data_IF_196070669932
#
_entry.id   IF_196070669932
#
_cell.length_a   1.000
_cell.length_b   1.000
_cell.length_c   1.000
_cell.angle_alpha   90.00
_cell.angle_beta   90.00
_cell.angle_gamma   90.00
#
_symmetry.space_group_name_H-M   'P 1'
#
loop_
_entity.id
_entity.type
_entity.pdbx_description
1 polymer ?
#
# COMPACT_ATOMS: atom_id res chain seq x y z
N UNK A 1 -12.91 -4.21 -14.46
CA UNK A 1 -12.51 -3.09 -15.26
C UNK A 1 -11.63 -4.53 -16.15
N UNK A 2 -11.47 -4.09 -17.81
CA UNK A 2 -10.34 -4.70 -18.73
C UNK A 2 -8.89 -4.14 -18.01
N UNK A 3 -7.87 -4.95 -18.15
CA UNK A 3 -6.70 -5.06 -18.21
C UNK A 3 -6.34 -3.61 -19.23
N UNK A 4 -7.06 -3.64 -20.36
CA UNK A 4 -6.25 -2.74 -21.13
C UNK A 4 -6.60 -1.36 -21.07
N UNK A 5 -7.27 -0.83 -20.10
CA UNK A 5 -8.38 0.56 -19.33
C UNK A 5 -7.27 0.83 -18.51
N UNK A 6 -6.37 0.08 -18.21
CA UNK A 6 -5.59 0.32 -16.93
C UNK A 6 -4.84 1.15 -16.81
N UNK A 7 -3.83 1.78 -17.90
CA UNK A 7 -3.44 3.30 -18.37
C UNK A 7 -4.22 4.63 -18.23
N UNK A 8 -5.47 4.71 -18.85
CA UNK A 8 -6.40 5.39 -18.46
C UNK A 8 -7.16 6.35 -16.80
N UNK A 9 -6.51 5.00 -16.12
CA UNK A 9 -7.74 5.03 -14.80
C UNK A 9 -6.55 5.82 -13.90
N UNK A 10 -7.30 6.45 -12.59
CA UNK A 10 -6.57 6.85 -11.41
C UNK A 10 -6.10 5.71 -10.82
N UNK A 11 -5.05 6.17 -9.88
CA UNK A 11 -4.51 5.42 -8.82
C UNK A 11 -5.18 4.48 -8.11
N UNK A 12 -6.89 5.42 -7.64
CA UNK A 12 -7.68 4.87 -6.46
C UNK A 12 -8.76 4.38 -7.53
N UNK A 13 -9.00 4.17 -8.52
CA UNK A 13 -9.99 3.38 -8.82
C UNK A 13 -9.22 2.33 -9.45
N UNK A 14 -7.73 1.79 -9.80
CA UNK A 14 -6.84 0.80 -9.63
C UNK A 14 -6.84 0.13 -8.70
N UNK A 15 -6.84 0.65 -7.03
CA UNK A 15 -6.35 0.71 -6.05
C UNK A 15 -7.87 -0.35 -5.67
N UNK A 16 -9.19 0.43 -5.88
CA UNK A 16 -10.67 0.26 -5.68
C UNK A 16 -10.83 -1.20 -6.18
N UNK A 17 -10.22 -0.95 -7.35
CA UNK A 17 -10.33 -2.30 -8.36
C UNK A 17 -9.42 -3.51 -7.32
N UNK A 18 -8.41 -3.37 -7.28
CA UNK A 18 -7.83 -4.10 -6.61
C UNK A 18 -8.66 -5.17 -5.41
N UNK A 19 -8.83 -4.08 -4.66
CA UNK A 19 -9.38 -4.32 -3.00
C UNK A 19 -10.69 -5.02 -3.10
N UNK A 20 -11.83 -4.70 -4.56
CA UNK A 20 -13.39 -5.78 -4.52
C UNK A 20 -12.92 -6.94 -5.51
N UNK A 21 -11.81 -6.77 -6.17
CA UNK A 21 -11.76 -8.10 -7.29
C UNK A 21 -10.69 -9.46 -6.02
N UNK A 22 -10.04 -8.72 -4.97
CA UNK A 22 -9.28 -10.01 -4.70
C UNK A 22 -8.57 -9.64 -2.70
N UNK A 23 -9.26 -8.48 -2.03
CA UNK A 23 -9.04 -8.08 -0.64
C UNK A 23 -8.38 -8.47 -0.11
N UNK A 24 -8.32 -9.62 0.83
CA UNK A 24 -7.57 -9.52 1.78
C UNK A 24 -6.48 -10.48 0.86
N UNK A 25 -6.36 -11.04 -0.13
CA UNK A 25 -5.36 -11.34 -1.08
C UNK A 25 -4.51 -10.51 -2.01
N UNK A 26 -5.18 -9.33 -1.93
CA UNK A 26 -4.19 -8.37 -2.70
C UNK A 26 -2.93 -8.10 -1.58
N UNK A 27 -1.87 -7.53 -1.66
CA UNK A 27 -1.00 -7.00 -0.48
C UNK A 27 -0.43 -5.66 -1.30
N UNK A 28 -0.14 -4.95 -0.55
CA UNK A 28 1.01 -3.66 -0.96
C UNK A 28 2.16 -4.25 -0.62
N UNK A 29 3.38 -4.71 -1.07
CA UNK A 29 4.57 -5.09 -1.39
C UNK A 29 5.25 -3.15 -0.82
N UNK A 30 5.79 -2.94 0.38
CA UNK A 30 6.52 -2.04 0.55
C UNK A 30 7.62 -1.71 1.10
N UNK A 31 8.39 -0.56 0.48
CA UNK A 31 9.65 -0.68 0.94
C UNK A 31 9.96 0.03 2.01
N UNK A 32 8.87 1.05 1.98
CA UNK A 32 8.27 2.33 2.79
C UNK A 32 9.33 3.71 2.10
N UNK A 33 9.16 3.46 0.99
CA UNK A 33 9.72 4.28 0.10
C UNK A 33 8.60 5.56 -0.42
N UNK A 34 8.90 6.82 -0.84
CA UNK A 34 8.09 8.22 -1.06
C UNK A 34 6.78 7.61 -1.50
N UNK A 35 7.42 7.07 -2.78
CA UNK A 35 5.66 6.27 -3.93
C UNK A 35 5.34 5.45 -3.15
N UNK A 36 5.45 4.60 -2.18
CA UNK A 36 4.94 3.66 -1.26
C UNK A 36 4.01 4.24 0.12
N UNK A 37 4.52 5.12 0.47
CA UNK A 37 3.73 5.93 1.47
C UNK A 37 2.71 6.95 0.74
N UNK A 38 3.04 7.27 -0.11
CA UNK A 38 1.44 8.00 -1.13
C UNK A 38 0.67 6.50 -1.48
N UNK A 39 0.91 5.54 -1.92
CA UNK A 39 -0.02 4.49 -2.18
C UNK A 39 -1.02 3.91 -0.86
N UNK A 40 0.43 4.06 0.61
CA UNK A 40 -0.35 3.71 1.42
C UNK A 40 -1.21 4.65 2.21
N UNK A 41 -0.98 5.97 1.87
CA UNK A 41 -2.02 7.03 2.29
C UNK A 41 -3.31 7.09 1.40
N UNK A 42 -3.41 6.68 0.44
CA UNK A 42 -4.34 6.13 -0.82
C UNK A 42 -4.97 5.29 -0.02
N UNK A 43 -4.97 4.04 -0.05
CA UNK A 43 -5.07 2.93 0.82
C UNK A 43 -6.01 3.05 1.95
N UNK A 44 -5.24 3.70 2.61
CA UNK A 44 -5.60 4.31 4.41
C UNK A 44 -7.38 4.50 4.17
N UNK A 45 -7.04 5.66 3.17
CA UNK A 45 -8.36 7.09 3.05
C UNK A 45 -9.74 6.35 1.99
N UNK A 46 -9.23 4.74 1.06
CA UNK A 46 -10.01 4.08 0.52
C UNK A 46 -10.94 2.97 1.65
N UNK A 47 -10.33 2.81 2.55
CA UNK A 47 -11.01 2.07 3.51
C UNK A 47 -11.23 0.74 3.51
N UNK A 48 -10.31 -0.19 2.62
CA UNK A 48 -10.44 -1.53 2.41
C UNK A 48 -9.62 -2.49 3.25
N UNK A 49 -9.76 -4.07 2.76
CA UNK A 49 -8.81 -4.23 3.41
C UNK A 49 -7.83 -4.98 2.78
N UNK A 50 -6.71 -4.24 2.69
CA UNK A 50 -5.80 -4.66 2.14
C UNK A 50 -3.93 -4.84 3.07
N UNK A 51 -3.31 -5.80 2.92
CA UNK A 51 -2.45 -6.43 3.34
C UNK A 51 -1.12 -5.38 3.35
N UNK A 52 -0.33 -4.47 4.06
CA UNK A 52 0.82 -3.71 3.82
C UNK A 52 1.82 -4.74 4.32
N UNK A 53 2.86 -5.25 3.92
CA UNK A 53 4.10 -6.13 4.12
C UNK A 53 5.39 -5.31 3.40
N UNK A 54 6.42 -5.57 4.46
CA UNK A 54 7.70 -5.33 3.64
C UNK A 54 8.88 -6.39 3.67
N UNK A 55 9.33 -6.88 2.83
CA UNK A 55 10.72 -7.97 3.37
C UNK A 55 11.88 -7.60 4.06
N UNK A 56 12.07 -7.51 5.25
CA UNK A 56 12.65 -7.36 6.48
C UNK A 56 14.08 -8.17 6.06
N UNK A 57 15.39 -7.35 5.66
CA UNK A 57 16.29 -8.44 5.32
C UNK A 57 17.51 -8.13 6.09
N UNK A 58 17.20 -7.36 7.75
CA UNK A 58 18.07 -7.25 8.16
C UNK A 58 18.78 -6.33 8.37
N UNK A 59 18.89 -5.92 7.21
CA UNK A 59 19.44 -4.66 6.89
C UNK A 59 19.38 -3.32 6.52
N UNK A 60 17.98 -3.07 6.70
CA UNK A 60 17.21 -1.72 5.87
C UNK A 60 17.72 -0.36 7.46
N UNK A 61 17.58 0.29 6.94
CA UNK A 61 18.23 1.82 7.72
C UNK A 61 17.30 1.90 8.79
N UNK A 62 17.65 1.93 9.87
CA UNK A 62 17.10 2.34 11.32
C UNK A 62 16.00 3.25 10.90
N UNK A 63 15.93 4.07 10.09
CA UNK A 63 15.16 5.55 9.59
C UNK A 63 13.76 4.85 8.92
N UNK A 64 14.22 3.76 8.43
CA UNK A 64 13.19 2.92 7.74
C UNK A 64 12.32 1.81 8.82
N UNK A 65 12.58 1.42 9.84
CA UNK A 65 12.04 0.68 11.06
C UNK A 65 11.68 1.94 12.08
N UNK A 66 12.35 2.99 11.98
CA UNK A 66 11.12 3.83 12.63
C UNK A 66 9.81 4.79 12.07
N UNK A 67 10.40 4.62 10.56
CA UNK A 67 9.28 4.95 9.68
C UNK A 67 7.89 4.35 9.89
N UNK A 68 8.03 2.68 9.87
CA UNK A 68 7.38 1.42 9.76
C UNK A 68 6.49 1.84 11.38
N UNK A 69 6.93 2.06 11.87
CA UNK A 69 6.41 2.33 13.24
C UNK A 69 5.46 3.35 13.50
N UNK A 70 6.13 4.73 12.70
CA UNK A 70 5.20 6.05 12.36
C UNK A 70 4.11 5.87 11.77
N UNK A 71 3.94 5.29 10.25
CA UNK A 71 3.20 4.44 9.40
C UNK A 71 2.07 3.70 10.28
N UNK A 72 2.56 2.87 11.26
CA UNK A 72 1.40 1.93 11.80
C UNK A 72 0.66 3.20 12.64
N UNK A 73 1.03 3.64 13.65
CA UNK A 73 0.61 4.80 14.21
C UNK A 73 -0.30 5.53 13.82
N UNK A 74 0.24 6.30 12.54
CA UNK A 74 -0.62 7.21 11.82
C UNK A 74 -1.86 6.62 11.21
N UNK A 75 -1.99 5.39 10.65
CA UNK A 75 -2.81 4.93 9.72
C UNK A 75 -3.47 3.86 10.44
N UNK A 76 -3.28 3.20 11.61
CA UNK A 76 -4.01 2.31 12.14
C UNK A 76 -3.77 1.24 11.96
N UNK A 77 -2.49 0.91 11.09
CA UNK A 77 -2.44 -0.38 11.17
C UNK A 77 -1.81 -1.62 11.88
#
# INVERSE_FOLDING_TARGET
MDPKDFETKSPEELLRWSMDNYGLKAGLASSFGVEDMVLIDMISKLGGPITIFTLDTGRLHEETYELMERVRTKYGL
#
